data_IF_263322892909
#
_entry.id   IF_263322892909
#
_cell.length_a   1.000
_cell.length_b   1.000
_cell.length_c   1.000
_cell.angle_alpha   90.00
_cell.angle_beta   90.00
_cell.angle_gamma   90.00
#
_symmetry.space_group_name_H-M   'P 1'
#
loop_
_entity.id
_entity.type
_entity.pdbx_description
1 polymer ?
#
# COMPACT_ATOMS: atom_id res chain seq x y z
N UNK A 1 16.47 -1.65 20.06
CA UNK A 1 15.97 -1.61 19.51
C UNK A 1 15.01 -2.38 18.23
N UNK A 2 14.18 -2.40 18.34
CA UNK A 2 14.01 -2.65 16.91
C UNK A 2 13.17 -2.06 16.66
N UNK A 3 13.18 -0.34 16.14
CA UNK A 3 12.44 0.08 15.94
C UNK A 3 11.82 -0.27 14.57
N UNK A 4 12.08 -0.96 13.85
CA UNK A 4 11.51 -1.30 12.24
C UNK A 4 10.93 -2.50 12.66
N UNK A 5 10.86 -3.14 13.66
CA UNK A 5 10.07 -4.13 14.02
C UNK A 5 8.19 -3.79 13.79
N UNK A 6 7.97 -2.71 14.37
CA UNK A 6 6.97 -1.73 14.85
C UNK A 6 6.39 -1.63 13.46
N UNK A 7 7.04 -0.99 12.91
CA UNK A 7 6.55 -0.17 11.43
C UNK A 7 5.97 -1.45 10.84
N UNK A 8 6.82 -2.61 10.71
CA UNK A 8 6.56 -3.89 9.24
C UNK A 8 5.60 -4.95 10.41
N UNK A 9 4.96 -4.60 11.28
CA UNK A 9 4.40 -5.53 11.53
C UNK A 9 2.52 -4.75 12.00
N UNK A 10 2.91 -3.25 11.69
CA UNK A 10 1.75 -2.60 11.42
C UNK A 10 0.86 -2.75 10.33
N UNK A 11 -0.52 -2.28 11.03
CA UNK A 11 -1.28 -2.58 9.70
C UNK A 11 -2.25 -1.37 9.17
N UNK A 12 -2.52 -1.57 8.11
CA UNK A 12 -2.96 -0.37 7.79
C UNK A 12 -4.34 -0.65 6.85
N UNK A 13 -5.24 0.31 6.86
CA UNK A 13 -6.68 -0.10 6.07
C UNK A 13 -7.05 1.11 5.21
N UNK A 14 -8.09 1.02 3.96
CA UNK A 14 -8.51 2.11 3.13
C UNK A 14 -8.82 3.11 4.12
N UNK A 15 -8.87 4.39 3.88
CA UNK A 15 -9.77 5.39 4.32
C UNK A 15 -10.73 5.22 4.03
N UNK A 16 -11.74 5.30 4.79
CA UNK A 16 -13.71 4.90 4.78
C UNK A 16 -13.66 5.99 3.80
N UNK A 17 -14.05 6.57 3.77
CA UNK A 17 -15.20 7.44 2.63
C UNK A 17 -14.25 8.29 1.78
N UNK A 18 -14.69 8.75 0.42
CA UNK A 18 -14.31 9.21 -0.32
C UNK A 18 -13.25 9.05 -1.13
N UNK A 19 -13.03 7.26 -1.42
CA UNK A 19 -12.03 7.02 -2.05
C UNK A 19 -12.57 6.04 -3.21
N UNK A 20 -12.52 6.11 -4.28
CA UNK A 20 -12.98 5.27 -5.14
C UNK A 20 -11.97 4.69 -6.14
N UNK A 21 -12.03 3.43 -6.48
CA UNK A 21 -11.12 2.51 -7.29
C UNK A 21 -11.76 2.75 -8.73
N UNK A 22 -10.64 2.70 -9.28
CA UNK A 22 -11.42 1.92 -10.61
C UNK A 22 -9.99 1.63 -11.38
N UNK A 23 -10.04 0.26 -12.25
CA UNK A 23 -9.27 -0.16 -13.27
C UNK A 23 -9.32 0.11 -14.27
N UNK A 24 -8.04 0.76 -15.09
CA UNK A 24 -8.02 1.17 -16.71
C UNK A 24 -6.39 0.56 -17.17
N UNK A 25 -6.71 0.02 -18.01
CA UNK A 25 -5.65 -0.56 -18.51
C UNK A 25 -4.51 -1.33 -17.61
N UNK A 26 -5.19 -2.27 -16.52
CA UNK A 26 -3.97 -2.83 -15.86
C UNK A 26 -3.95 -1.85 -14.93
N UNK A 27 -3.56 -0.45 -15.03
CA UNK A 27 -3.26 0.34 -13.74
C UNK A 27 -5.12 0.85 -12.86
N UNK A 28 -4.16 0.76 -11.70
CA UNK A 28 -5.27 1.31 -10.75
C UNK A 28 -4.86 2.65 -10.44
N UNK A 29 -6.34 3.42 -10.48
CA UNK A 29 -6.38 4.74 -10.04
C UNK A 29 -7.59 4.75 -8.70
N UNK A 30 -7.12 5.75 -7.99
CA UNK A 30 -7.39 6.01 -6.90
C UNK A 30 -8.13 7.58 -7.33
N UNK A 31 -9.33 7.65 -6.87
CA UNK A 31 -9.87 9.02 -7.12
C UNK A 31 -10.17 9.52 -5.49
N UNK A 32 -9.47 10.32 -5.03
CA UNK A 32 -9.90 10.85 -3.53
C UNK A 32 -11.04 11.96 -4.05
N UNK A 33 -12.19 11.70 -3.96
CA UNK A 33 -12.96 13.04 -3.77
C UNK A 33 -13.17 13.81 -2.87
N UNK A 34 -12.39 13.39 -2.05
CA UNK A 34 -12.58 14.82 -0.94
C UNK A 34 -11.56 15.69 -1.20
N UNK A 35 -10.42 15.57 -1.61
CA UNK A 35 -9.25 16.23 -2.29
C UNK A 35 -8.80 16.54 -3.66
N UNK A 36 -10.07 15.77 -4.06
CA UNK A 36 -10.48 16.48 -5.77
C UNK A 36 -8.89 15.72 -6.09
N UNK A 37 -8.15 14.60 -6.05
CA UNK A 37 -7.36 13.93 -7.02
C UNK A 37 -7.79 13.06 -7.54
N UNK A 38 -6.47 12.83 -8.24
CA UNK A 38 -6.70 11.02 -9.25
C UNK A 38 -5.20 10.12 -8.87
N UNK A 39 -5.09 9.14 -8.24
CA UNK A 39 -3.65 8.42 -8.06
C UNK A 39 -4.10 7.73 -8.86
N UNK A 40 -2.67 7.22 -9.86
CA UNK A 40 -2.76 6.16 -10.54
C UNK A 40 -1.63 5.31 -10.02
N UNK A 41 -1.47 4.37 -9.44
CA UNK A 41 -0.95 3.15 -8.62
C UNK A 41 -0.12 2.42 -9.75
N UNK A 42 1.49 1.94 -9.26
CA UNK A 42 1.78 0.99 -10.27
C UNK A 42 1.67 0.07 -9.80
N UNK A 43 2.20 -1.13 -10.00
CA UNK A 43 2.04 -2.73 -9.61
C UNK A 43 2.29 -2.75 -8.01
N UNK A 44 3.21 -2.22 -7.82
CA UNK A 44 3.89 -2.24 -6.02
C UNK A 44 3.35 -1.77 -5.67
N UNK A 45 2.57 -0.70 -5.65
CA UNK A 45 1.60 0.89 -4.74
C UNK A 45 0.20 0.08 -4.97
N UNK A 46 -0.13 -1.42 -6.17
CA UNK A 46 -1.41 -1.57 -6.30
C UNK A 46 -1.58 -3.01 -5.17
N UNK A 47 -0.05 -3.55 -5.53
CA UNK A 47 -0.42 -4.91 -4.47
C UNK A 47 -0.36 -4.33 -2.48
N UNK A 48 0.24 -3.53 -2.73
CA UNK A 48 0.14 -2.59 -0.77
C UNK A 48 -1.28 -2.35 -0.76
N UNK A 49 -1.68 -1.39 -1.89
CA UNK A 49 -2.86 -1.17 -1.46
C UNK A 49 -4.12 -2.27 -1.32
N UNK A 50 -4.06 -3.22 -2.01
CA UNK A 50 -4.51 -4.49 -2.12
C UNK A 50 -4.22 -5.06 -0.90
N UNK A 51 -3.44 -5.14 -0.58
CA UNK A 51 -2.82 -5.61 1.30
C UNK A 51 -3.46 -5.13 2.18
N UNK A 52 -3.76 -3.61 1.82
CA UNK A 52 -4.23 -2.47 3.09
C UNK A 52 -5.68 -2.82 3.04
N UNK A 53 -6.15 -3.32 2.20
CA UNK A 53 -7.59 -3.93 2.13
C UNK A 53 -8.29 -4.82 2.92
N UNK A 54 -7.22 -5.84 2.69
CA UNK A 54 -7.43 -6.86 3.58
C UNK A 54 -6.22 -6.58 5.25
N UNK A 55 -6.15 -5.67 5.33
CA UNK A 55 -5.21 -5.27 6.65
C UNK A 55 -4.27 -6.14 6.54
N UNK A 56 -3.52 -5.95 5.43
CA UNK A 56 -2.39 -7.32 5.79
C UNK A 56 -0.89 -6.76 6.66
N UNK A 57 -0.37 -6.93 7.06
CA UNK A 57 1.13 -6.04 7.54
C UNK A 57 1.81 -5.76 6.62
N UNK A 58 2.81 -4.70 6.72
CA UNK A 58 3.97 -4.79 6.07
C UNK A 58 5.03 -6.41 5.11
N UNK A 59 5.00 -6.30 6.87
CA UNK A 59 5.70 -7.98 6.37
C UNK A 59 5.11 -8.96 4.95
N UNK A 60 3.78 -8.92 5.53
CA UNK A 60 2.81 -10.01 4.73
C UNK A 60 2.77 -9.29 3.14
N UNK A 61 2.58 -7.90 2.89
CA UNK A 61 3.00 -7.58 1.96
C UNK A 61 3.86 -7.62 1.29
N UNK A 62 5.29 -7.32 1.87
CA UNK A 62 6.37 -8.05 1.47
C UNK A 62 6.95 -9.02 1.11
N UNK A 63 6.53 -10.28 1.57
CA UNK A 63 6.41 -11.50 1.24
C UNK A 63 5.24 -12.15 0.05
N UNK A 64 4.56 -11.14 0.18
CA UNK A 64 3.44 -11.17 -1.36
C UNK A 64 3.88 -10.82 -2.55
N UNK A 65 4.75 -9.69 -2.74
CA UNK A 65 5.91 -9.18 -3.25
C UNK A 65 6.80 -10.08 -3.80
N UNK A 66 7.62 -10.54 -2.87
CA UNK A 66 8.19 -11.44 -3.44
C UNK A 66 8.29 -12.30 -3.70
N UNK A 67 7.07 -13.68 -3.85
CA UNK A 67 6.56 -14.49 -4.41
C UNK A 67 6.20 -13.91 -5.65
N UNK A 68 5.35 -12.90 -5.88
CA UNK A 68 4.95 -12.72 -7.22
C UNK A 68 6.18 -12.02 -8.38
N UNK A 69 6.44 -11.28 -7.48
CA UNK A 69 7.62 -10.83 -8.87
C UNK A 69 9.06 -11.42 -8.31
N UNK A 70 9.84 -12.04 -7.99
CA UNK A 70 10.84 -13.02 -7.57
C UNK A 70 12.23 -11.86 -7.03
N UNK A 71 11.87 -10.71 -6.33
CA UNK A 71 12.75 -10.05 -6.11
C UNK A 71 12.94 -10.26 -4.80
N UNK A 72 14.18 -9.89 -4.39
CA UNK A 72 14.95 -9.69 -3.26
C UNK A 72 14.06 -9.77 -2.24
N UNK A 73 14.03 -10.16 -0.52
CA UNK A 73 13.28 -9.35 0.61
C UNK A 73 13.34 -8.41 0.79
N UNK A 74 14.37 -7.61 0.83
CA UNK A 74 15.17 -6.58 1.27
C UNK A 74 14.56 -5.59 0.98
N UNK A 75 14.59 -5.47 -0.74
CA UNK A 75 14.35 -4.95 -1.53
C UNK A 75 12.79 -4.75 -1.42
N UNK A 76 12.06 -5.50 -1.42
CA UNK A 76 10.71 -6.24 -1.41
C UNK A 76 10.21 -5.11 0.06
N UNK A 77 10.63 -5.24 1.20
CA UNK A 77 10.06 -4.28 2.19
C UNK A 77 10.47 -2.92 2.13
N UNK A 78 11.50 -2.64 1.36
CA UNK A 78 11.58 -1.01 0.96
C UNK A 78 10.95 -0.35 0.34
N UNK A 79 10.60 -1.18 -0.93
CA UNK A 79 9.45 -1.00 -1.69
C UNK A 79 7.99 -0.50 -1.22
N UNK A 80 7.22 -1.64 -0.48
CA UNK A 80 6.56 -1.79 0.72
C UNK A 80 6.20 -0.08 1.20
N UNK A 81 7.33 -0.17 2.37
CA UNK A 81 7.73 0.43 3.19
C UNK A 81 7.54 2.39 2.73
N UNK A 82 7.99 2.09 1.53
CA UNK A 82 8.08 3.53 0.88
C UNK A 82 6.30 4.41 0.21
N UNK A 83 6.15 2.61 -0.50
CA UNK A 83 4.78 2.95 -0.74
C UNK A 83 3.56 3.24 0.24
N UNK A 84 3.58 2.42 1.50
CA UNK A 84 3.22 2.66 2.43
C UNK A 84 3.18 4.03 3.08
N UNK A 85 4.30 4.34 3.49
CA UNK A 85 4.65 6.33 3.62
C UNK A 85 3.71 7.35 2.55
N UNK A 86 3.72 6.47 1.41
CA UNK A 86 3.38 7.54 0.44
C UNK A 86 2.15 7.30 0.70
N UNK A 87 1.50 6.66 0.36
CA UNK A 87 -0.36 6.22 0.53
C UNK A 87 -0.60 7.20 2.15
N UNK A 88 0.11 6.95 3.02
CA UNK A 88 -0.66 7.61 4.43
C UNK A 88 0.29 9.13 4.44
N UNK A 89 0.71 9.64 3.30
CA UNK A 89 1.01 11.14 3.77
C UNK A 89 -0.08 11.55 3.09
N UNK A 90 -0.79 10.62 1.83
CA UNK A 90 -1.99 11.64 0.64
C UNK A 90 -3.12 11.08 1.71
N UNK A 91 -3.05 10.49 2.92
CA UNK A 91 -4.40 9.90 3.75
C UNK A 91 -5.54 9.20 3.23
N UNK A 92 -4.86 8.39 2.41
CA UNK A 92 -5.84 7.25 1.64
C UNK A 92 -5.61 6.20 2.15
N UNK A 93 -4.67 5.83 3.54
CA UNK A 93 -4.70 4.60 4.59
C UNK A 93 -5.21 5.38 6.19
N UNK A 94 -5.27 4.82 6.79
CA UNK A 94 -5.08 4.99 8.13
C UNK A 94 -4.57 3.30 9.07
N UNK A 95 -4.46 3.88 10.66
CA UNK A 95 -4.19 2.89 10.68
C UNK A 95 -5.10 1.99 11.28
N UNK A 96 -4.96 1.08 11.04
CA UNK A 96 -5.99 -0.51 11.57
C UNK A 96 -6.31 -0.61 12.69
#
# INVERSE_FOLDING_TARGET
>A
MKQGSEDTERRFRPRISGVITREVDGDLLLLDTEADLIHRLNRTARLVWQGCEETRSADEIAQQLVEEYEVEQDIAMEDVVTALKRLRALKLITPA
#
